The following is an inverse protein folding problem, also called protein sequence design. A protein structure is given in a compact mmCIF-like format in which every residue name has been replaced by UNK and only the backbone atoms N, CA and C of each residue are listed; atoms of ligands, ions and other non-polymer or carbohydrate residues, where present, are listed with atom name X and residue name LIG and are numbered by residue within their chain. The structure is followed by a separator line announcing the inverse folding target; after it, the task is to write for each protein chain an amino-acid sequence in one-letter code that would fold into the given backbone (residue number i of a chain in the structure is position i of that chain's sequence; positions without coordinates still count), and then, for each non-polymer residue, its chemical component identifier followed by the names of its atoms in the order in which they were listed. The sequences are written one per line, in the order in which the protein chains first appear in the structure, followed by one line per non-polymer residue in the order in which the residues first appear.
data_IF_198112810587
#
_entry.id   IF_198112810587
#
_cell.length_a   1.000
_cell.length_b   1.000
_cell.length_c   1.000
_cell.angle_alpha   90.00
_cell.angle_beta   90.00
_cell.angle_gamma   90.00
#
_symmetry.space_group_name_H-M   'P 1'
#
loop_
_entity.id
_entity.type
_entity.pdbx_description
1 polymer ?
#
# COMPACT_ATOMS: atom_id res chain seq x y z
N UNK A 1 -1.85 -7.84 4.54
CA UNK A 1 -3.48 -7.43 5.13
C UNK A 1 -3.50 -5.93 5.22
N UNK A 2 -2.02 -5.06 5.33
CA UNK A 2 -2.58 -3.56 4.99
C UNK A 2 -3.04 -3.28 3.95
N UNK A 3 -2.23 -3.82 2.83
CA UNK A 3 -2.92 -3.34 1.34
C UNK A 3 -4.23 -3.99 1.06
N UNK A 4 -5.02 -4.68 1.85
CA UNK A 4 -5.99 -5.36 1.79
C UNK A 4 -7.06 -4.60 2.82
N UNK A 5 -6.67 -4.04 3.74
CA UNK A 5 -7.80 -2.91 4.46
C UNK A 5 -7.67 -1.99 3.48
N UNK A 6 -6.95 -1.55 3.43
CA UNK A 6 -7.15 0.16 2.11
C UNK A 6 -7.97 -0.39 1.06
N UNK A 7 -7.65 -1.35 0.76
CA UNK A 7 -8.81 -2.06 -0.66
C UNK A 7 -10.38 -2.22 0.04
N UNK A 8 -9.81 -2.84 0.99
CA UNK A 8 -11.81 -2.83 1.63
C UNK A 8 -12.40 -1.46 1.73
N UNK A 9 -11.43 -0.46 2.02
CA UNK A 9 -11.83 0.79 2.62
C UNK A 9 -12.58 1.43 1.05
N UNK A 10 -11.55 1.41 0.08
CA UNK A 10 -11.50 1.95 -1.59
C UNK A 10 -12.63 1.38 -2.07
N UNK A 11 -13.21 0.57 -1.55
CA UNK A 11 -14.86 -0.58 -1.96
C UNK A 11 -14.68 -1.60 -2.80
N UNK A 12 -13.31 -2.27 -2.76
CA UNK A 12 -12.78 -3.23 -3.85
C UNK A 12 -13.63 -4.48 -2.90
N UNK A 13 -14.42 -5.10 -3.84
CA UNK A 13 -15.36 -6.49 -3.57
C UNK A 13 -13.85 -7.13 -3.44
N UNK A 14 -14.32 -8.36 -1.86
CA UNK A 14 -13.51 -8.80 -1.44
C UNK A 14 -12.71 -9.96 -2.39
N UNK A 15 -13.58 -10.34 -2.80
CA UNK A 15 -12.92 -11.91 -3.99
C UNK A 15 -12.36 -10.98 -5.11
N UNK A 16 -12.13 -9.72 -5.13
CA UNK A 16 -11.60 -9.08 -6.38
C UNK A 16 -10.22 -8.29 -6.29
N UNK A 17 -9.57 -8.59 -4.36
CA UNK A 17 -8.94 -7.91 -3.89
C UNK A 17 -7.39 -8.82 -3.83
N UNK A 18 -6.58 -8.63 -4.61
CA UNK A 18 -5.18 -9.15 -5.07
C UNK A 18 -4.68 -9.90 -3.89
N UNK A 19 -4.41 -9.71 -2.88
CA UNK A 19 -3.78 -9.70 -1.32
C UNK A 19 -4.72 -9.93 -0.23
N UNK A 20 -6.06 -11.28 -0.86
CA UNK A 20 -6.49 -11.76 0.02
C UNK A 20 -6.34 -13.38 0.61
N UNK A 21 -5.03 -13.53 0.81
CA UNK A 21 -4.54 -14.10 1.63
C UNK A 21 -4.04 -13.73 3.03
N UNK A 22 -5.30 -13.02 4.19
CA UNK A 22 -5.55 -12.86 5.39
C UNK A 22 -5.88 -13.47 5.79
N UNK A 23 -6.52 -15.06 5.54
CA UNK A 23 -7.00 -16.09 6.67
C UNK A 23 -5.37 -16.87 6.73
N UNK A 24 -5.15 -17.45 7.53
CA UNK A 24 -4.15 -18.22 8.00
C UNK A 24 -5.08 -19.62 7.85
N UNK A 25 -4.76 -20.70 6.48
CA UNK A 25 -4.67 -22.18 6.25
C UNK A 25 -4.77 -22.81 6.89
N UNK A 26 -3.72 -22.38 8.52
CA UNK A 26 -3.50 -23.27 9.24
C UNK A 26 -4.48 -23.14 9.99
N UNK A 27 -5.46 -22.33 10.11
CA UNK A 27 -6.61 -22.26 10.93
C UNK A 27 -7.93 -22.65 10.15
N UNK A 28 -8.81 -23.75 10.39
CA UNK A 28 -9.47 -24.20 9.68
C UNK A 28 -11.19 -23.64 10.18
N UNK A 29 -12.38 -22.61 9.46
CA UNK A 29 -13.28 -22.24 10.30
C UNK A 29 -12.91 -21.11 11.03
N UNK A 30 -11.76 -19.87 11.33
CA UNK A 30 -11.95 -18.84 11.98
C UNK A 30 -12.48 -17.69 10.81
N UNK A 31 -12.64 -17.02 11.70
CA UNK A 31 -13.49 -15.42 11.48
C UNK A 31 -12.00 -14.83 11.51
N UNK A 32 -11.97 -13.74 10.68
CA UNK A 32 -11.14 -12.59 10.90
C UNK A 32 -11.79 -11.20 11.21
N UNK A 33 -11.08 -10.87 12.15
CA UNK A 33 -11.71 -9.63 12.36
C UNK A 33 -11.00 -8.55 12.56
N UNK A 34 -11.52 -7.05 11.19
CA UNK A 34 -10.57 -6.06 10.92
C UNK A 34 -11.16 -5.03 11.81
N UNK A 35 -10.38 -4.17 12.25
CA UNK A 35 -10.50 -3.18 13.02
C UNK A 35 -10.04 -1.70 12.39
N UNK A 36 -10.31 -0.70 11.73
CA UNK A 36 -9.60 0.37 10.95
C UNK A 36 -10.40 1.71 12.11
N UNK A 37 -9.13 2.24 11.89
CA UNK A 37 -10.02 4.05 12.21
C UNK A 37 -9.12 4.55 11.23
N UNK A 38 -9.95 5.41 10.71
CA UNK A 38 -9.16 6.65 9.94
C UNK A 38 -10.04 7.64 9.33
N UNK A 39 -9.13 9.09 9.59
CA UNK A 39 -9.64 9.94 9.23
C UNK A 39 -10.25 10.30 7.66
N UNK A 40 -11.06 11.28 7.82
CA UNK A 40 -11.48 11.82 6.02
C UNK A 40 -12.41 13.21 6.54
N UNK A 41 -12.32 13.99 6.16
CA UNK A 41 -13.29 15.29 5.71
C UNK A 41 -13.59 15.89 7.23
N UNK A 42 -12.76 15.63 8.00
CA UNK A 42 -12.79 16.64 9.14
C UNK A 42 -13.91 15.32 10.17
N UNK A 43 -14.14 13.98 9.76
CA UNK A 43 -14.62 13.32 10.43
C UNK A 43 -13.87 11.69 11.17
N UNK A 44 -13.69 11.43 12.32
CA UNK A 44 -13.01 10.03 12.24
C UNK A 44 -13.91 8.97 12.41
N UNK A 45 -13.62 7.45 11.80
CA UNK A 45 -14.36 6.66 11.88
C UNK A 45 -13.50 5.50 12.41
N UNK A 46 -14.56 4.66 12.62
CA UNK A 46 -13.88 3.66 13.45
C UNK A 46 -14.67 2.50 12.33
N UNK A 47 -13.96 1.20 11.40
CA UNK A 47 -14.77 0.49 10.71
C UNK A 47 -14.19 -1.05 11.69
N UNK A 48 -15.27 -1.44 11.62
CA UNK A 48 -14.74 -2.85 12.26
C UNK A 48 -15.74 -4.06 10.83
N UNK A 49 -15.22 -5.22 10.47
CA UNK A 49 -15.46 -5.98 9.49
C UNK A 49 -15.64 -7.77 10.41
N UNK A 50 -16.05 -8.30 10.18
CA UNK A 50 -16.16 -9.63 10.49
C UNK A 50 -15.92 -10.49 9.03
N UNK A 51 -14.95 -11.05 8.77
CA UNK A 51 -14.43 -11.95 7.48
C UNK A 51 -14.92 -13.38 7.47
N UNK A 52 -15.43 -14.63 7.26
CA UNK A 52 -15.26 -15.81 7.05
C UNK A 52 -15.06 -16.61 5.56
N UNK A 53 -14.73 -17.39 5.36
CA UNK A 53 -14.25 -17.67 4.06
C UNK A 53 -15.38 -19.19 4.19
N UNK A 54 -16.06 -19.04 3.20
CA UNK A 54 -17.43 -19.96 2.68
C UNK A 54 -17.26 -20.32 1.13
N UNK A 55 -17.28 -21.67 1.41
CA UNK A 55 -17.20 -22.99 0.08
C UNK A 55 -18.62 -22.54 -0.40
N UNK A 56 -18.62 -21.82 -2.15
CA UNK A 56 -19.86 -21.68 -2.83
C UNK A 56 -20.26 -23.22 -3.36
N UNK A 57 -21.28 -23.63 -3.21
CA UNK A 57 -21.65 -24.78 -2.91
C UNK A 57 -22.29 -25.26 -4.92
N UNK A 58 -21.88 -24.19 -5.66
CA UNK A 58 -22.54 -24.03 -6.95
C UNK A 58 -21.31 -24.67 -7.86
N UNK A 59 -19.82 -24.13 -7.33
CA UNK A 59 -18.82 -23.92 -8.21
C UNK A 59 -17.97 -24.52 -7.50
N UNK A 60 -18.05 -24.87 -6.29
CA UNK A 60 -16.86 -25.34 -5.25
C UNK A 60 -16.16 -24.53 -4.99
N UNK A 61 -15.72 -23.35 -4.90
CA UNK A 61 -14.94 -22.40 -5.06
C UNK A 61 -14.97 -21.32 -3.71
N UNK A 62 -13.72 -21.85 -3.01
CA UNK A 62 -13.66 -20.45 -2.14
C UNK A 62 -13.78 -18.97 -1.82
N UNK A 63 -14.91 -18.78 -0.93
CA UNK A 63 -14.69 -17.03 -1.45
C UNK A 63 -14.65 -16.58 -0.11
N UNK A 64 -14.75 -15.28 -0.09
CA UNK A 64 -14.25 -14.37 1.10
C UNK A 64 -16.06 -13.72 1.12
N UNK A 65 -16.50 -13.85 2.53
CA UNK A 65 -17.55 -13.15 2.74
C UNK A 65 -17.65 -12.08 4.04
N UNK A 66 -18.23 -11.22 4.42
CA UNK A 66 -18.03 -10.17 5.01
C UNK A 66 -19.42 -10.79 5.64
N UNK A 67 -19.28 -11.50 7.34
CA UNK A 67 -20.26 -11.74 8.00
C UNK A 67 -20.60 -10.47 8.72
N UNK A 68 -20.57 -10.14 9.61
CA UNK A 68 -20.83 -9.34 10.25
C UNK A 68 -20.06 -7.38 9.50
N UNK A 69 -20.43 -6.23 10.12
CA UNK A 69 -19.96 -4.78 9.95
C UNK A 69 -20.74 -3.93 10.33
N UNK A 70 -19.57 -3.08 11.03
CA UNK A 70 -20.57 -2.15 11.68
C UNK A 70 -19.28 -0.64 11.39
N UNK A 71 -19.57 0.40 10.88
CA UNK A 71 -19.15 1.66 10.95
C UNK A 71 -19.94 2.63 11.73
N UNK A 72 -18.72 3.22 12.84
CA UNK A 72 -18.78 4.48 13.54
C UNK A 72 -17.96 6.08 12.75
N UNK A 73 -18.60 6.81 13.39
CA UNK A 73 -18.47 8.52 12.75
C UNK A 73 -18.76 9.25 14.18
N UNK A 74 -17.67 10.24 14.22
CA UNK A 74 -17.54 11.04 15.00
C UNK A 74 -17.03 12.44 13.97
N UNK A 75 -17.32 13.53 14.69
CA UNK A 75 -16.69 14.97 14.13
C UNK A 75 -15.59 15.52 14.79
N UNK A 76 -14.71 15.10 14.13
CA UNK A 76 -12.87 15.76 14.79
C UNK A 76 -12.69 16.81 15.57
N UNK A 77 -13.48 17.82 15.38
CA UNK A 77 -13.29 19.24 16.06
C UNK A 77 -14.44 18.97 17.34
N UNK A 78 -14.78 18.03 17.78
CA UNK A 78 -15.07 17.12 18.97
C UNK A 78 -14.10 16.87 19.90
N UNK A 79 -13.29 15.87 19.40
CA UNK A 79 -12.00 15.02 19.88
C UNK A 79 -11.08 16.13 20.23
N UNK A 80 -10.90 16.07 21.71
CA UNK A 80 -10.08 16.74 22.73
C UNK A 80 -8.81 16.18 22.88
N UNK A 81 -8.75 14.47 23.31
CA UNK A 81 -7.85 13.86 23.98
C UNK A 81 -7.33 12.23 22.40
N UNK A 82 -6.09 12.28 22.58
CA UNK A 82 -6.04 10.66 22.39
C UNK A 82 -6.73 9.63 22.61
N UNK A 83 -7.02 9.33 23.67
CA UNK A 83 -8.30 8.45 24.11
C UNK A 83 -9.15 8.85 23.54
N UNK A 84 -10.18 9.73 23.82
CA UNK A 84 -10.90 10.13 23.32
C UNK A 84 -11.15 9.89 21.21
N UNK A 85 -10.05 9.48 20.76
CA UNK A 85 -9.79 9.41 18.98
C UNK A 85 -10.53 7.96 19.08
N UNK A 86 -10.37 7.13 20.01
CA UNK A 86 -10.43 5.57 19.83
C UNK A 86 -11.75 5.27 20.72
N UNK A 87 -12.45 6.20 21.80
CA UNK A 87 -13.37 6.02 22.09
C UNK A 87 -14.08 5.69 21.19
N UNK A 88 -14.97 4.95 20.93
CA UNK A 88 -16.60 4.92 19.93
C UNK A 88 -17.78 4.50 21.18
N UNK A 89 -18.90 4.91 20.87
CA UNK A 89 -20.08 4.33 21.50
C UNK A 89 -21.35 4.00 20.74
N UNK A 90 -21.78 3.42 20.86
CA UNK A 90 -23.07 2.73 20.11
C UNK A 90 -23.94 3.97 19.71
N UNK A 91 -24.05 4.73 20.09
CA UNK A 91 -24.36 6.41 19.83
C UNK A 91 -23.78 6.88 18.74
N UNK A 92 -22.79 6.46 18.47
CA UNK A 92 -21.40 6.74 17.03
C UNK A 92 -21.62 6.42 15.96
N UNK A 93 -22.65 4.40 15.69
CA UNK A 93 -22.71 3.71 14.51
C UNK A 93 -23.79 4.73 13.68
N UNK A 94 -23.13 4.72 12.68
CA UNK A 94 -23.32 5.28 11.73
C UNK A 94 -24.61 4.20 10.63
N UNK A 95 -23.74 3.34 10.32
CA UNK A 95 -23.99 2.01 9.26
C UNK A 95 -23.80 0.76 10.46
N UNK A 96 -24.87 -0.11 9.84
CA UNK A 96 -24.51 -1.24 10.21
C UNK A 96 -25.12 -2.59 9.45
N UNK A 97 -24.08 -3.25 9.13
CA UNK A 97 -24.69 -4.93 7.96
C UNK A 97 -25.64 -5.48 8.80
N UNK A 98 -27.03 -5.73 8.36
CA UNK A 98 -27.62 -6.69 8.87
C UNK A 98 -28.16 -7.80 7.85
N UNK A 99 -28.02 -8.61 8.47
CA UNK A 99 -28.76 -9.93 7.69
C UNK A 99 -29.74 -9.43 6.71
N UNK A 100 -30.56 -8.85 7.28
CA UNK A 100 -31.74 -8.06 6.33
C UNK A 100 -31.79 -7.76 5.04
N UNK A 101 -30.66 -6.60 5.20
CA UNK A 101 -30.78 -5.81 3.90
C UNK A 101 -29.99 -6.41 2.83
N UNK A 102 -30.77 -7.40 1.79
CA UNK A 102 -30.29 -8.01 1.10
C UNK A 102 -29.79 -7.32 0.09
N UNK A 103 -29.85 -5.96 -0.12
CA UNK A 103 -29.21 -4.63 -0.95
C UNK A 103 -27.54 -4.93 -1.26
N UNK A 104 -27.30 -5.19 -0.15
CA UNK A 104 -25.41 -5.23 -0.75
C UNK A 104 -24.79 -7.05 -0.70
N UNK A 105 -24.09 -6.66 -1.41
CA UNK A 105 -23.23 -7.88 -1.98
C UNK A 105 -22.49 -8.50 -0.44
N UNK A 106 -22.05 -9.69 -0.68
CA UNK A 106 -21.30 -10.36 0.53
C UNK A 106 -20.11 -10.23 0.98
N UNK A 107 -19.50 -9.69 -0.17
CA UNK A 107 -18.11 -9.29 -0.41
C UNK A 107 -17.74 -7.58 -0.57
N UNK A 108 -18.98 -6.93 -0.41
CA UNK A 108 -18.69 -5.61 -0.62
C UNK A 108 -18.78 -5.27 0.79
N UNK A 109 -18.09 -4.15 1.18
CA UNK A 109 -17.89 -3.35 2.16
C UNK A 109 -19.06 -2.94 2.23
N UNK A 110 -19.73 -1.91 3.56
CA UNK A 110 -20.56 -1.07 3.41
C UNK A 110 -19.97 0.46 3.57
N UNK A 111 -17.99 0.69 3.16
CA UNK A 111 -17.99 1.70 2.92
C UNK A 111 -18.41 2.33 1.85
N UNK A 112 -19.20 1.74 0.37
CA UNK A 112 -19.84 1.87 -0.35
C UNK A 112 -20.58 3.05 -0.30
N UNK A 113 -21.30 3.49 0.71
CA UNK A 113 -21.97 4.23 1.05
C UNK A 113 -21.43 5.48 1.53
N UNK A 114 -19.80 5.85 1.82
CA UNK A 114 -19.71 6.64 2.58
C UNK A 114 -18.43 7.09 0.97
N UNK A 115 -18.02 5.71 0.38
CA UNK A 115 -17.29 6.75 -0.64
C UNK A 115 -18.09 7.15 -2.06
N UNK A 116 -19.56 6.79 -2.27
CA UNK A 116 -19.99 7.31 -2.99
C UNK A 116 -21.06 9.05 -2.76
N UNK A 117 -20.91 9.11 -1.69
CA UNK A 117 -20.74 10.28 -1.20
C UNK A 117 -19.79 11.18 -1.26
N UNK A 118 -18.48 11.22 -1.48
CA UNK A 118 -17.51 11.60 -1.18
C UNK A 118 -16.13 11.44 -1.98
N UNK A 119 -16.36 10.85 -3.44
CA UNK A 119 -15.69 10.73 -4.54
C UNK A 119 -14.43 10.02 -3.74
N UNK A 120 -13.76 9.95 -2.30
CA UNK A 120 -12.64 9.56 -2.12
C UNK A 120 -12.49 8.68 -2.32
N UNK A 121 -10.98 8.24 -2.98
CA UNK A 121 -9.98 6.85 -2.86
C UNK A 121 -8.87 7.23 -1.81
N UNK A 122 -8.57 6.27 -1.42
CA UNK A 122 -7.24 5.77 -0.77
C UNK A 122 -6.24 5.29 -1.67
N UNK A 123 -5.39 6.49 -2.13
CA UNK A 123 -4.76 5.25 -3.49
C UNK A 123 -3.41 4.32 -2.80
N UNK A 124 -3.52 3.43 -3.19
CA UNK A 124 -2.44 2.49 -3.18
C UNK A 124 -1.50 2.12 -3.90
N UNK A 125 0.31 2.00 -3.72
CA UNK A 125 0.61 1.49 -4.83
C UNK A 125 1.87 0.25 -3.50
N UNK A 126 1.10 -1.00 -3.91
CA UNK A 126 1.73 -1.90 -3.19
C UNK A 126 3.06 -2.45 -3.82
N UNK A 127 3.87 -2.75 -3.71
CA UNK A 127 5.22 -3.27 -3.88
C UNK A 127 5.57 -4.63 -3.66
N UNK A 128 4.82 -5.24 -2.84
CA UNK A 128 5.41 -6.48 -2.41
C UNK A 128 5.59 -7.28 -3.17
N UNK A 129 4.70 -7.56 -4.46
CA UNK A 129 5.05 -8.71 -5.21
C UNK A 129 6.35 -7.97 -5.89
N UNK A 130 6.73 -7.18 -5.82
CA UNK A 130 7.95 -6.00 -6.57
C UNK A 130 9.44 -6.74 -5.78
N UNK A 131 9.61 -6.94 -5.02
CA UNK A 131 10.76 -7.19 -3.94
C UNK A 131 11.25 -7.78 -4.41
N UNK A 132 11.57 -8.61 -4.98
CA UNK A 132 12.50 -9.88 -5.65
C UNK A 132 12.25 -9.79 -7.17
N UNK A 133 11.68 -9.01 -7.75
CA UNK A 133 11.49 -8.96 -9.62
C UNK A 133 12.78 -7.59 -10.09
N UNK A 134 13.44 -7.86 -10.47
CA UNK A 134 14.28 -7.21 -11.32
C UNK A 134 13.83 -6.62 -12.51
N UNK A 135 12.56 -5.86 -12.76
CA UNK A 135 12.06 -5.56 -13.58
C UNK A 135 11.37 -4.33 -13.68
N UNK A 136 11.40 -3.57 -14.55
CA UNK A 136 10.27 -2.46 -14.45
C UNK A 136 8.61 -2.40 -13.85
N UNK A 137 8.10 -1.98 -13.19
CA UNK A 137 6.86 -1.90 -12.80
C UNK A 137 5.43 -0.42 -13.49
N UNK A 138 6.68 0.71 -13.77
CA UNK A 138 6.89 1.68 -14.31
C UNK A 138 6.88 2.54 -15.30
N UNK A 139 6.11 3.05 -15.99
CA UNK A 139 6.20 3.55 -17.49
C UNK A 139 6.40 5.15 -16.81
N UNK A 140 7.40 5.48 -18.62
CA UNK A 140 7.42 7.09 -18.10
C UNK A 140 9.20 7.65 -19.08
N UNK A 141 9.32 8.92 -18.70
CA UNK A 141 10.35 9.35 -18.87
C UNK A 141 10.77 9.52 -16.80
N UNK A 142 12.31 8.83 -16.47
CA UNK A 142 12.79 9.20 -15.30
C UNK A 142 13.41 10.66 -14.99
N UNK A 143 13.29 11.24 -14.14
CA UNK A 143 14.10 12.50 -14.06
C UNK A 143 15.39 11.89 -13.65
N UNK A 144 16.37 12.64 -14.51
CA UNK A 144 17.68 12.69 -14.35
C UNK A 144 18.86 12.93 -13.18
N UNK A 145 17.95 13.51 -12.18
CA UNK A 145 18.00 13.69 -10.81
C UNK A 145 18.22 12.25 -10.16
N UNK A 146 16.96 11.65 -10.28
CA UNK A 146 16.36 10.09 -9.85
C UNK A 146 18.11 9.28 -10.25
N UNK A 147 18.26 9.36 -11.69
CA UNK A 147 18.87 8.28 -12.34
C UNK A 147 20.30 8.55 -11.80
N UNK A 148 20.76 9.92 -11.59
CA UNK A 148 22.08 10.25 -11.48
C UNK A 148 22.42 10.02 -9.86
N UNK A 149 21.27 9.73 -9.09
CA UNK A 149 21.52 9.54 -7.65
C UNK A 149 21.74 7.86 -7.84
N UNK A 150 21.02 7.07 -8.40
CA UNK A 150 20.81 6.04 -8.14
C UNK A 150 21.94 5.01 -8.74
N UNK A 151 22.67 5.64 -9.76
CA UNK A 151 23.30 4.91 -10.75
C UNK A 151 24.28 6.39 -11.87
N UNK A 152 25.00 7.27 -11.40
CA UNK A 152 25.71 8.36 -11.88
C UNK A 152 26.47 7.82 -13.87
N UNK A 153 26.48 6.59 -13.58
CA UNK A 153 26.80 6.70 -14.90
C UNK A 153 25.67 6.20 -16.54
N UNK A 154 24.28 6.65 -15.79
CA UNK A 154 22.87 6.56 -16.72
C UNK A 154 22.82 8.17 -17.13
N UNK A 155 23.54 8.37 -18.78
CA UNK A 155 22.70 9.91 -19.17
C UNK A 155 21.20 9.60 -19.17
N UNK A 156 20.42 8.86 -19.47
CA UNK A 156 18.94 9.29 -19.78
C UNK A 156 18.73 7.47 -19.64
N UNK A 157 17.18 7.60 -19.61
CA UNK A 157 16.33 6.35 -19.44
C UNK A 157 14.85 6.73 -19.32
N UNK A 158 14.53 6.23 -20.42
CA UNK A 158 12.64 6.39 -20.65
C UNK A 158 12.30 4.50 -21.11
N UNK A 159 11.11 4.72 -20.49
CA UNK A 159 10.20 3.63 -21.09
C UNK A 159 9.02 4.04 -21.37
N UNK A 160 8.45 2.81 -22.76
CA UNK A 160 6.84 3.58 -23.21
C UNK A 160 6.78 2.20 -23.54
N UNK A 161 5.34 2.20 -24.16
CA UNK A 161 4.66 0.96 -24.60
C UNK A 161 3.83 1.90 -26.36
N UNK A 162 4.23 1.40 -27.06
CA UNK A 162 4.08 1.53 -28.33
C UNK A 162 3.24 0.49 -28.86
N UNK A 163 1.89 0.44 -29.85
CA UNK A 163 1.47 -0.35 -30.65
C UNK A 163 1.44 -2.28 -29.78
N UNK A 164 1.48 -2.03 -28.51
CA UNK A 164 1.91 -3.20 -27.40
C UNK A 164 3.43 -3.95 -27.39
N UNK A 165 4.11 -3.01 -27.67
CA UNK A 165 5.68 -3.51 -27.58
C UNK A 165 6.24 -1.90 -26.47
N UNK A 166 6.89 -2.57 -25.93
CA UNK A 166 7.74 -2.19 -24.97
C UNK A 166 8.74 -1.07 -25.66
N UNK A 167 9.40 0.20 -25.61
CA UNK A 167 10.24 1.08 -26.34
C UNK A 167 10.56 1.43 -25.12
N UNK A 168 12.00 0.80 -24.63
CA UNK A 168 13.06 0.97 -23.84
C UNK A 168 13.69 1.50 -24.42
N UNK A 169 14.64 2.94 -23.83
CA UNK A 169 15.60 3.58 -24.32
C UNK A 169 16.91 3.94 -22.78
N UNK A 170 17.96 3.46 -23.14
CA UNK A 170 18.84 3.53 -22.36
C UNK A 170 19.97 4.18 -22.61
N UNK A 171 20.68 4.80 -22.42
CA UNK A 171 21.98 5.45 -22.68
C UNK A 171 23.07 6.10 -21.85
N UNK A 172 23.86 5.14 -21.28
CA UNK A 172 25.20 5.48 -20.78
C UNK A 172 25.76 7.11 -21.41
N UNK A 173 26.50 7.69 -20.33
CA UNK A 173 27.42 8.54 -20.82
C UNK A 173 28.48 7.97 -21.59
N UNK A 174 29.01 8.34 -22.52
CA UNK A 174 30.16 7.88 -23.73
C UNK A 174 29.66 6.97 -24.60
N UNK A 175 28.57 6.71 -24.03
CA UNK A 175 27.96 4.70 -25.22
C UNK A 175 26.82 5.56 -26.14
N UNK A 176 26.52 4.74 -27.25
CA UNK A 176 25.29 4.97 -27.65
C UNK A 176 24.32 4.34 -26.86
N UNK A 177 23.18 4.66 -27.51
CA UNK A 177 22.12 4.27 -27.05
C UNK A 177 21.38 3.20 -27.25
N UNK A 178 21.00 2.26 -25.85
CA UNK A 178 20.35 0.82 -25.82
C UNK A 178 19.29 0.92 -25.79
N UNK A 179 18.41 0.28 -27.39
CA UNK A 179 16.93 -0.06 -27.14
C UNK A 179 16.59 -1.43 -27.20
N UNK A 180 15.32 -1.77 -26.05
CA UNK A 180 14.72 -3.03 -25.53
C UNK A 180 13.54 -2.87 -26.02
N UNK A 181 13.15 -4.56 -26.36
CA UNK A 181 11.96 -4.55 -26.52
C UNK A 181 11.07 -4.82 -25.52
N UNK A 182 11.79 -5.97 -24.36
CA UNK A 182 10.92 -6.41 -23.00
C UNK A 182 11.09 -5.66 -22.01
N UNK A 183 10.94 -5.14 -20.72
CA UNK A 183 11.33 -5.10 -19.95
C UNK A 183 11.94 -5.54 -18.77
N UNK A 184 12.68 -7.39 -18.86
CA UNK A 184 13.07 -8.37 -18.60
C UNK A 184 14.32 -8.03 -18.89
N UNK A 185 14.60 -7.64 -20.29
CA UNK A 185 15.90 -7.26 -20.73
C UNK A 185 17.00 -6.28 -19.73
N UNK A 186 16.31 -5.04 -19.13
CA UNK A 186 17.11 -4.26 -18.45
C UNK A 186 17.72 -4.69 -17.38
N UNK A 187 17.70 -6.04 -16.69
CA UNK A 187 18.24 -6.68 -15.85
C UNK A 187 19.92 -6.89 -16.53
N UNK A 188 20.11 -6.77 -17.84
CA UNK A 188 21.66 -6.70 -18.37
C UNK A 188 22.39 -5.97 -18.24
N UNK A 189 21.61 -4.94 -17.88
CA UNK A 189 22.37 -3.42 -17.85
C UNK A 189 22.36 -2.55 -17.01
N UNK A 190 21.21 -2.70 -16.04
CA UNK A 190 21.14 -2.03 -14.88
C UNK A 190 21.48 -3.22 -13.51
N UNK A 191 21.76 -2.66 -12.56
CA UNK A 191 21.72 -3.01 -10.86
C UNK A 191 20.31 -3.53 -10.63
N UNK A 192 20.40 -4.63 -9.79
CA UNK A 192 18.83 -5.22 -9.42
C UNK A 192 18.37 -3.62 -7.98
N UNK A 193 19.49 -2.73 -7.41
CA UNK A 193 19.47 -1.70 -6.55
C UNK A 193 19.22 -0.77 -7.52
N UNK A 194 19.50 -0.35 -8.74
CA UNK A 194 18.96 0.73 -10.09
C UNK A 194 17.86 0.76 -9.94
N UNK A 195 17.60 -0.64 -10.80
CA UNK A 195 15.75 -1.08 -11.20
C UNK A 195 15.32 -0.95 -10.20
N UNK A 196 15.32 -1.25 -8.77
CA UNK A 196 14.20 -1.51 -7.94
C UNK A 196 13.76 0.23 -6.88
N UNK A 197 15.65 0.90 -7.14
CA UNK A 197 15.56 2.51 -6.78
C UNK A 197 14.37 3.03 -7.78
N UNK A 198 14.76 2.94 -8.96
CA UNK A 198 13.62 3.36 -9.95
C UNK A 198 12.16 3.17 -10.00
N UNK A 199 12.03 1.64 -9.78
CA UNK A 199 10.52 1.32 -9.14
C UNK A 199 10.32 2.04 -7.92
N UNK A 200 10.65 2.14 -7.09
CA UNK A 200 10.17 2.77 -5.65
C UNK A 200 10.32 3.90 -5.60
N UNK A 201 11.11 5.11 -5.79
CA UNK A 201 11.31 6.70 -6.13
C UNK A 201 10.01 7.22 -7.26
N UNK A 202 9.83 6.42 -8.05
CA UNK A 202 8.87 6.93 -9.42
C UNK A 202 7.57 6.76 -8.27
N UNK A 203 7.52 5.48 -7.77
CA UNK A 203 6.04 4.88 -6.82
C UNK A 203 6.21 6.31 -6.28
N UNK A 204 6.63 6.38 -5.13
CA UNK A 204 7.02 8.03 -4.21
C UNK A 204 6.49 8.76 -4.60
N UNK A 205 7.01 9.83 -5.93
CA UNK A 205 6.80 10.90 -6.62
C UNK A 205 5.61 10.96 -6.95
N UNK A 206 4.99 9.48 -7.35
CA UNK A 206 3.63 9.13 -7.28
C UNK A 206 2.61 10.01 -6.20
N UNK A 207 2.41 9.36 -5.27
CA UNK A 207 2.70 9.38 -3.86
C UNK A 207 2.51 10.74 -3.50
N UNK A 208 3.74 11.05 -3.48
CA UNK A 208 3.81 12.83 -3.24
C UNK A 208 2.76 13.94 -3.83
N UNK A 209 2.14 13.45 -5.08
CA UNK A 209 1.25 13.97 -5.91
C UNK A 209 0.09 13.71 -5.74
N UNK A 210 -0.51 12.45 -5.38
CA UNK A 210 -1.52 11.64 -5.23
C UNK A 210 -2.05 12.12 -4.14
N UNK A 211 -1.33 11.78 -3.30
CA UNK A 211 -1.24 11.31 -1.75
C UNK A 211 -1.20 10.06 -1.38
N UNK A 212 -1.57 9.35 -0.49
CA UNK A 212 -1.97 7.98 -0.57
C UNK A 212 -0.63 6.54 0.30
N UNK A 213 -0.84 5.96 -0.17
CA UNK A 213 0.13 5.09 0.52
C UNK A 213 1.13 4.22 -0.52
N UNK A 214 2.28 4.35 0.15
CA UNK A 214 3.41 3.07 -0.76
C UNK A 214 3.67 1.69 0.00
N UNK A 215 3.52 1.02 -0.37
CA UNK A 215 3.84 -0.57 0.75
C UNK A 215 5.05 -0.75 -0.13
N UNK A 216 5.67 -1.47 0.88
CA UNK A 216 7.71 -1.83 0.62
C UNK A 216 7.97 -2.77 1.36
N UNK A 217 7.87 -4.20 1.14
CA UNK A 217 8.59 -5.11 1.87
C UNK A 217 10.09 -4.51 1.57
N UNK A 218 10.92 -5.73 2.84
CA UNK A 218 12.07 -5.47 2.59
C UNK A 218 12.98 -3.94 2.01
N UNK A 219 12.57 -2.82 2.74
CA UNK A 219 13.09 -1.90 2.23
C UNK A 219 14.65 -1.57 1.74
N UNK A 220 15.19 -1.82 2.52
CA UNK A 220 16.78 -2.28 2.63
C UNK A 220 17.36 -3.11 1.31
N UNK A 221 16.40 -4.33 0.81
CA UNK A 221 16.96 -4.85 0.02
C UNK A 221 17.18 -4.89 -0.99
N UNK A 222 18.81 -4.72 -1.55
CA UNK A 222 19.45 -4.31 -2.85
C UNK A 222 19.89 -2.86 -2.62
N UNK A 223 19.76 -2.17 -1.73
CA UNK A 223 20.00 -0.62 -1.44
C UNK A 223 20.91 -0.65 -0.10
N UNK A 224 21.51 0.30 -0.69
CA UNK A 224 22.53 1.08 0.64
C UNK A 224 21.42 1.92 1.29
N UNK A 225 22.30 1.89 2.63
CA UNK A 225 21.33 3.04 4.17
C UNK A 225 21.11 4.14 3.35
N UNK A 226 21.86 4.94 2.82
CA UNK A 226 21.84 6.21 1.97
C UNK A 226 21.01 6.53 1.51
N UNK A 227 20.32 5.78 0.18
CA UNK A 227 19.19 5.37 -0.23
C UNK A 227 17.76 5.18 0.52
N UNK A 228 17.89 4.45 1.32
CA UNK A 228 16.60 3.81 2.36
C UNK A 228 16.43 5.13 3.33
N UNK A 229 17.63 5.71 4.09
CA UNK A 229 17.27 6.82 4.80
C UNK A 229 17.10 8.50 4.21
N UNK A 230 17.11 8.68 2.91
CA UNK A 230 17.20 9.51 1.43
C UNK A 230 15.28 9.43 1.70
N UNK A 231 14.97 8.10 1.25
CA UNK A 231 13.60 7.81 0.73
C UNK A 231 12.57 8.27 2.35
N UNK A 232 12.89 7.90 3.17
CA UNK A 232 12.53 8.02 4.34
C UNK A 232 12.06 9.47 4.59
N UNK A 233 13.43 10.02 4.77
CA UNK A 233 13.63 11.64 4.81
C UNK A 233 12.46 12.21 3.67
N UNK A 234 12.45 11.92 2.45
CA UNK A 234 11.60 12.64 1.81
C UNK A 234 9.55 12.43 2.61
N UNK A 235 9.60 11.40 2.66
CA UNK A 235 7.73 10.87 3.04
C UNK A 235 7.99 11.77 4.47
N UNK A 236 8.83 11.83 5.31
CA UNK A 236 8.65 12.57 6.88
C UNK A 236 8.76 14.19 5.96
N UNK A 237 9.64 14.76 5.26
CA UNK A 237 9.15 16.17 4.58
C UNK A 237 8.26 16.85 4.21
N UNK A 238 7.53 17.32 5.32
CA UNK A 238 6.56 18.59 4.44
C UNK A 238 6.41 19.36 3.47
N UNK A 239 7.88 19.90 2.71
CA UNK A 239 8.13 20.62 1.76
C UNK A 239 8.07 19.47 0.45
N UNK A 240 8.40 18.61 1.18
CA UNK A 240 8.37 17.39 -0.23
C UNK A 240 6.81 16.66 -0.41
N UNK A 241 6.45 15.92 0.65
CA UNK A 241 5.06 15.14 0.88
C UNK A 241 4.27 16.00 1.29
N UNK A 242 3.67 16.93 0.19
CA UNK A 242 2.95 17.91 0.74
C UNK A 242 1.29 17.65 0.86
N UNK A 243 0.53 16.73 0.05
CA UNK A 243 -0.09 15.53 -0.18
C UNK A 243 -0.49 14.23 1.12
N UNK A 244 0.59 14.71 1.94
CA UNK A 244 0.19 13.53 2.91
C UNK A 244 0.47 12.35 3.14
N UNK A 245 1.21 11.72 1.47
CA UNK A 245 1.50 10.21 1.18
C UNK A 245 2.02 9.90 2.47
N UNK A 246 1.40 8.16 3.00
CA UNK A 246 2.45 7.55 3.75
C UNK A 246 3.09 6.71 3.45
N UNK A 247 4.30 6.28 4.03
CA UNK A 247 5.44 5.04 3.45
C UNK A 247 5.25 4.12 4.69
N UNK A 248 4.76 2.75 4.43
CA UNK A 248 4.74 1.52 5.04
C UNK A 248 5.69 1.00 4.76
N UNK A 249 6.61 0.05 5.17
CA UNK A 249 7.49 -0.48 5.44
C UNK A 249 7.93 -1.86 6.30
N UNK A 250 8.35 -2.57 5.98
CA UNK A 250 9.25 -3.58 6.86
C UNK A 250 10.65 -3.91 6.50
N UNK A 251 11.52 -3.25 7.43
CA UNK A 251 13.22 -3.33 7.48
C UNK A 251 13.54 -4.57 8.50
N UNK A 252 14.91 -4.83 8.42
CA UNK A 252 16.05 -5.57 8.90
C UNK A 252 16.99 -4.22 9.40
N UNK A 253 16.95 -3.21 8.84
CA UNK A 253 17.78 -1.79 9.33
C UNK A 253 17.13 -1.44 10.78
N UNK A 254 17.85 -1.76 11.75
CA UNK A 254 17.81 -1.18 13.27
C UNK A 254 17.82 0.13 13.13
N UNK A 255 18.98 1.04 12.36
CA UNK A 255 19.54 1.96 11.89
C UNK A 255 18.64 3.33 11.77
N UNK A 256 17.61 2.60 10.90
CA UNK A 256 16.66 3.55 10.08
C UNK A 256 15.57 3.82 11.45
N UNK A 257 15.99 3.09 12.96
CA UNK A 257 14.89 4.02 14.10
C UNK A 257 15.63 5.30 13.98
N UNK A 258 16.54 5.63 14.43
CA UNK A 258 17.38 7.17 14.60
C UNK A 258 17.15 7.94 13.88
N UNK A 259 15.82 7.74 12.41
CA UNK A 259 15.93 8.47 11.66
C UNK A 259 14.33 9.60 12.63
N UNK A 260 13.51 8.76 13.31
CA UNK A 260 12.69 8.91 13.81
C UNK A 260 12.43 9.44 15.30
N UNK A 261 12.15 10.34 15.37
CA UNK A 261 11.59 11.52 16.87
C UNK A 261 10.75 10.57 17.59
N UNK A 262 9.78 9.96 17.05
CA UNK A 262 8.35 9.44 17.34
C UNK A 262 8.44 7.79 16.83
N UNK A 263 8.05 6.59 18.42
CA UNK A 263 7.98 5.54 18.33
C UNK A 263 6.91 5.01 17.99
N UNK A 264 5.69 5.80 17.69
CA UNK A 264 3.96 5.23 17.82
C UNK A 264 3.84 4.62 16.14
N UNK A 265 4.55 4.79 15.34
CA UNK A 265 4.20 3.98 14.38
C UNK A 265 4.87 3.17 13.86
N UNK A 266 5.76 2.39 15.02
CA UNK A 266 7.27 1.57 15.12
C UNK A 266 6.62 0.36 15.73
N UNK A 267 6.90 -1.05 15.32
CA UNK A 267 6.30 -2.06 15.25
C UNK A 267 7.19 -3.40 14.93
N UNK A 268 7.19 -3.76 16.47
CA UNK A 268 8.24 -4.90 16.50
C UNK A 268 7.10 -6.48 16.16
N UNK A 269 7.94 -7.08 14.93
CA UNK A 269 7.27 -8.07 14.64
C UNK A 269 8.04 -9.32 15.05
N UNK A 270 7.43 -10.64 15.96
CA UNK A 270 7.87 -11.25 16.58
C UNK A 270 7.09 -12.99 16.04
N UNK A 271 8.15 -14.03 16.00
CA UNK A 271 7.22 -15.01 16.10
C UNK A 271 7.45 -15.80 17.36
N UNK A 272 6.42 -16.40 18.16
CA UNK A 272 6.31 -17.04 19.16
C UNK A 272 5.12 -18.11 19.71
N UNK A 273 5.22 -19.10 18.24
CA UNK A 273 4.03 -19.78 17.67
C UNK A 273 2.99 -18.67 17.01
N UNK A 274 2.98 -18.22 16.77
CA UNK A 274 2.24 -17.13 15.91
C UNK A 274 3.04 -16.15 15.80
N UNK A 275 2.62 -14.80 14.86
CA UNK A 275 2.92 -13.42 14.79
C UNK A 275 2.37 -12.76 15.28
N UNK A 276 2.96 -11.58 16.09
CA UNK A 276 2.73 -10.67 16.90
C UNK A 276 3.32 -9.73 16.17
N UNK A 277 2.66 -8.28 16.32
CA UNK A 277 3.25 -6.94 15.91
C UNK A 277 3.33 -6.46 17.58
N UNK A 278 4.36 -5.69 17.94
CA UNK A 278 4.00 -4.95 19.23
C UNK A 278 4.42 -3.32 19.13
#
# INVERSE_FOLDING_TARGET
AISFVINLLNNEALNNIKSKEILNDLSEGEKVTITSFFYNENRVYKLETVIEKKINPVDNEEKLIITEEKLWEKDANKIRTKKSLFDFKDSDIRIERNEKEQFLLNDVSVMIAINKEKQSNFPVRDMLMWTNHNMLNILGKFPKELLTFLDPSIEYFKCSVEKKSADIRLKFYGSEEIILNRPSEIEKYLSSGTIKGINVFMNALLCFIEGGYLIVDELENHFNEEIVTTLVRFFMNPSVNRNGATLIYSTHYSELLDEYERNDSIYIVRNRGGIYAE
#
